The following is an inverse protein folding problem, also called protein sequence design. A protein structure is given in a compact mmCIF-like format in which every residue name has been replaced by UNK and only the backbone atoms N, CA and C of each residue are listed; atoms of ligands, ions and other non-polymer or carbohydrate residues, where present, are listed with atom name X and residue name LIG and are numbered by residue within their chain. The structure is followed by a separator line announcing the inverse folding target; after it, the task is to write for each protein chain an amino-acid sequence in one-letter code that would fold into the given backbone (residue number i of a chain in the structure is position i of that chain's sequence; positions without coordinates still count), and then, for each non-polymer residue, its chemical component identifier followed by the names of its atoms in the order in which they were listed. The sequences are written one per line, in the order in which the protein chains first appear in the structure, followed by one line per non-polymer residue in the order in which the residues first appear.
data_IF_119950511404
#
_entry.id   IF_119950511404
#
_cell.length_a   1.000
_cell.length_b   1.000
_cell.length_c   1.000
_cell.angle_alpha   90.00
_cell.angle_beta   90.00
_cell.angle_gamma   90.00
#
_symmetry.space_group_name_H-M   'P 1'
#
loop_
_entity.id
_entity.type
_entity.pdbx_description
1 polymer ?
#
# COMPACT_ATOMS: atom_id res chain seq x y z
N UNK A 1 11.88 3.52 -17.99
CA UNK A 1 11.54 4.10 -17.21
C UNK A 1 9.84 4.32 -16.95
N UNK A 2 9.49 4.97 -17.96
CA UNK A 2 8.37 5.67 -18.22
C UNK A 2 7.28 4.44 -18.26
N UNK A 3 7.24 3.60 -18.37
CA UNK A 3 5.91 1.90 -18.06
C UNK A 3 5.62 1.66 -16.92
N UNK A 4 6.38 2.35 -15.77
CA UNK A 4 7.05 1.87 -14.39
C UNK A 4 5.92 3.02 -13.60
N UNK A 5 5.68 4.49 -14.01
CA UNK A 5 5.10 5.44 -13.79
C UNK A 5 3.69 5.72 -13.92
N UNK A 6 3.38 5.00 -15.38
CA UNK A 6 2.27 4.42 -16.15
C UNK A 6 1.45 3.78 -14.99
N UNK A 7 2.32 2.51 -14.76
CA UNK A 7 1.55 1.53 -14.05
C UNK A 7 1.64 1.61 -12.68
N UNK A 8 2.37 2.74 -11.75
CA UNK A 8 2.03 3.02 -10.27
C UNK A 8 0.42 3.92 -10.44
N UNK A 9 0.38 5.27 -11.27
CA UNK A 9 -0.93 5.58 -11.61
C UNK A 9 -1.55 5.10 -12.19
N UNK A 10 -2.04 3.82 -12.53
CA UNK A 10 -3.21 2.56 -12.95
C UNK A 10 -3.26 1.85 -12.12
N UNK A 11 -2.64 1.53 -10.85
CA UNK A 11 -2.82 0.86 -9.98
C UNK A 11 -3.18 1.65 -8.96
N UNK A 12 -3.34 3.05 -8.51
CA UNK A 12 -3.80 3.85 -7.79
C UNK A 12 -5.43 3.87 -8.40
N UNK A 13 -5.57 3.59 -9.41
CA UNK A 13 -7.03 3.86 -10.12
C UNK A 13 -7.80 2.32 -10.29
N UNK A 14 -7.17 1.73 -9.58
CA UNK A 14 -7.65 0.31 -9.64
C UNK A 14 -8.35 -0.15 -8.65
N UNK A 15 -8.98 -0.94 -8.54
CA UNK A 15 -10.20 -1.28 -7.25
C UNK A 15 -9.08 -2.49 -6.66
N UNK A 16 -8.80 -1.98 -5.16
CA UNK A 16 -7.73 -3.35 -5.22
C UNK A 16 -8.04 -3.47 -3.51
N UNK A 17 -7.63 -4.61 -3.19
CA UNK A 17 -7.98 -4.76 -1.55
C UNK A 17 -6.46 -5.30 -1.28
N UNK A 18 -6.24 -4.12 -0.01
CA UNK A 18 -4.80 -4.57 0.31
C UNK A 18 -5.15 -5.19 1.94
N UNK A 19 -4.56 -6.58 2.32
CA UNK A 19 -4.43 -7.37 3.03
C UNK A 19 -2.53 -7.01 4.01
N UNK A 20 -2.80 -7.08 5.18
CA UNK A 20 -1.42 -7.15 6.25
C UNK A 20 -0.41 -8.21 5.80
N UNK A 21 0.80 -7.75 5.19
CA UNK A 21 1.51 -8.94 5.04
C UNK A 21 1.81 -9.55 7.09
N UNK A 22 2.50 -10.70 7.39
CA UNK A 22 2.61 -10.95 8.39
C UNK A 22 3.55 -11.09 8.26
N UNK A 23 4.24 -10.77 10.05
CA UNK A 23 5.71 -10.42 10.41
C UNK A 23 6.29 -9.10 9.95
N UNK A 24 5.45 -7.74 9.27
CA UNK A 24 5.91 -6.80 8.74
C UNK A 24 4.76 -5.68 9.28
N UNK A 25 5.80 -5.50 10.04
CA UNK A 25 3.89 -4.31 10.77
C UNK A 25 4.16 -3.41 9.71
N UNK A 26 2.70 -2.60 9.71
CA UNK A 26 2.66 -1.71 8.67
C UNK A 26 2.34 -1.49 7.02
N UNK A 27 3.09 -2.82 6.81
CA UNK A 27 3.02 -3.26 5.62
C UNK A 27 1.61 -4.33 4.80
N UNK A 28 0.97 -3.83 3.66
CA UNK A 28 0.21 -4.54 2.93
C UNK A 28 0.43 -4.74 1.76
N UNK A 29 -0.13 -6.14 1.23
CA UNK A 29 -0.13 -6.56 0.16
C UNK A 29 -1.37 -6.34 -0.93
N UNK A 30 -1.60 -6.38 -2.25
CA UNK A 30 -2.28 -6.68 -2.95
C UNK A 30 -2.63 -7.86 -3.66
N UNK A 31 -3.95 -8.98 -3.66
CA UNK A 31 -4.15 -9.99 -4.37
C UNK A 31 -4.28 -10.33 -5.74
N UNK A 32 -3.50 -8.77 -6.39
CA UNK A 32 -3.58 -8.25 -8.17
C UNK A 32 -2.07 -8.19 -8.28
N UNK A 33 -1.39 -8.39 -7.38
CA UNK A 33 -0.22 -8.00 -7.81
C UNK A 33 1.10 -9.35 -6.71
N UNK A 34 2.11 -9.73 -7.23
CA UNK A 34 3.22 -10.32 -6.66
C UNK A 34 3.45 -9.05 -5.30
N UNK A 35 3.46 -9.75 -4.01
CA UNK A 35 4.07 -9.16 -2.70
C UNK A 35 5.75 -8.61 -2.93
N UNK A 36 6.20 -9.55 -3.69
CA UNK A 36 7.97 -8.67 -3.99
C UNK A 36 8.13 -7.77 -4.90
N UNK A 37 7.17 -7.38 -5.88
CA UNK A 37 6.60 -6.75 -6.63
C UNK A 37 6.16 -5.26 -6.39
N UNK A 38 5.06 -5.30 -5.13
CA UNK A 38 3.76 -4.55 -4.95
C UNK A 38 3.26 -4.51 -3.73
N UNK A 39 3.40 -3.72 -2.59
CA UNK A 39 2.85 -3.41 -1.40
C UNK A 39 2.90 -2.41 -0.98
N UNK A 40 2.31 -1.97 -0.35
CA UNK A 40 2.24 -0.37 0.37
C UNK A 40 2.47 -0.63 1.56
N UNK A 41 2.81 0.67 2.65
CA UNK A 41 3.40 0.90 3.62
C UNK A 41 2.58 2.00 4.09
N UNK A 42 2.66 2.06 5.48
CA UNK A 42 1.69 2.95 5.85
C UNK A 42 2.62 3.56 6.81
N UNK A 43 2.75 4.97 6.84
CA UNK A 43 3.66 6.00 7.48
C UNK A 43 3.15 6.18 8.69
N UNK A 44 3.83 6.13 10.48
CA UNK A 44 3.37 6.67 11.24
C UNK A 44 4.00 8.46 11.49
N UNK A 45 4.76 8.63 10.86
CA UNK A 45 5.41 10.20 10.97
C UNK A 45 4.03 11.62 10.52
N UNK A 46 3.61 12.25 11.55
CA UNK A 46 2.75 13.41 11.58
C UNK A 46 3.42 14.47 9.79
N UNK A 47 4.66 14.32 9.60
CA UNK A 47 5.43 14.85 9.01
C UNK A 47 5.38 14.62 7.15
N UNK A 48 4.77 12.92 7.34
CA UNK A 48 5.04 12.47 5.82
C UNK A 48 3.78 12.05 5.08
N UNK A 49 3.69 11.54 4.21
CA UNK A 49 2.15 11.22 3.88
C UNK A 49 2.09 9.67 4.41
N UNK A 50 0.34 9.94 4.28
CA UNK A 50 0.31 8.66 5.15
C UNK A 50 0.31 7.14 4.60
N UNK A 51 0.78 7.43 3.60
CA UNK A 51 0.94 6.26 2.98
C UNK A 51 1.88 6.39 1.52
N UNK A 52 2.95 5.51 1.65
CA UNK A 52 3.70 4.89 0.31
C UNK A 52 3.88 3.72 -0.20
N UNK A 53 3.45 3.59 -1.73
CA UNK A 53 3.37 2.85 -2.57
C UNK A 53 4.51 2.15 -3.17
N UNK A 54 5.26 1.14 -3.39
CA UNK A 54 6.61 0.18 -3.78
C UNK A 54 5.63 -0.52 -4.89
N UNK A 55 6.37 -0.27 -5.56
CA UNK A 55 6.12 -1.13 -7.84
C UNK A 55 7.37 -1.21 -7.96
N UNK A 56 7.72 -2.34 -7.95
CA UNK A 56 9.42 -2.99 -8.82
C UNK A 56 10.22 -1.67 -8.43
N UNK A 57 10.50 -1.67 -7.46
CA UNK A 57 11.93 -0.99 -6.95
C UNK A 57 11.61 0.77 -7.25
N UNK A 58 10.37 1.41 -7.74
CA UNK A 58 9.92 2.33 -7.61
C UNK A 58 8.79 2.35 -6.19
N UNK A 59 9.47 4.27 -5.56
CA UNK A 59 7.92 3.79 -4.79
C UNK A 59 7.52 5.42 -5.32
N UNK A 60 6.26 5.61 -4.71
CA UNK A 60 5.26 6.53 -4.66
C UNK A 60 4.64 7.35 -2.98
N UNK A 61 4.65 8.54 -2.87
CA UNK A 61 3.72 8.68 -1.66
C UNK A 61 2.56 9.06 -2.18
N UNK A 62 1.68 8.61 -0.81
CA UNK A 62 0.16 8.90 -1.36
C UNK A 62 -0.40 9.65 -0.29
N UNK A 63 -0.57 10.82 0.22
CA UNK A 63 -1.41 11.47 1.42
C UNK A 63 -2.62 10.89 1.66
N UNK A 64 -3.08 10.49 0.69
CA UNK A 64 -4.55 9.42 1.28
C UNK A 64 -5.16 8.29 0.87
N UNK A 65 -5.62 7.64 0.94
CA UNK A 65 -5.54 5.92 -0.12
C UNK A 65 -6.67 6.22 -0.76
N UNK A 66 -6.25 6.05 -2.24
CA UNK A 66 -7.31 6.04 -2.95
C UNK A 66 -9.03 5.40 -3.04
N UNK A 67 -9.65 5.94 -3.34
CA UNK A 67 -11.18 5.94 -2.97
C UNK A 67 -11.81 4.21 -3.53
N UNK A 68 -11.16 3.83 -4.35
CA UNK A 68 -11.24 2.39 -4.43
C UNK A 68 -10.57 1.17 -4.06
N UNK A 69 -9.92 1.95 -3.27
CA UNK A 69 -8.95 0.92 -2.50
C UNK A 69 -9.45 0.23 -1.11
N UNK A 70 -9.45 -0.70 -1.13
CA UNK A 70 -9.86 -1.36 0.60
C UNK A 70 -8.30 -1.72 1.55
N UNK A 71 -8.11 -1.22 2.56
CA UNK A 71 -7.59 -1.91 3.51
C UNK A 71 -8.03 -2.42 4.36
N UNK A 72 -7.41 -3.68 4.79
CA UNK A 72 -7.67 -4.32 5.71
C UNK A 72 -6.87 -4.81 7.02
N UNK A 73 -7.45 -3.76 8.10
CA UNK A 73 -6.48 -3.18 8.93
C UNK A 73 -6.83 -4.54 9.73
N UNK A 74 -5.23 -4.80 10.57
CA UNK A 74 -5.28 -6.13 11.53
C UNK A 74 -6.12 -5.86 12.32
N UNK A 75 -7.05 -6.75 13.09
CA UNK A 75 -7.57 -5.90 13.98
C UNK A 75 -6.62 -6.37 15.50
N UNK A 76 -6.67 -4.97 15.98
CA UNK A 76 -6.44 -4.92 17.35
C UNK A 76 -6.96 -5.56 18.06
N UNK A 77 -6.28 -6.78 18.53
CA UNK A 77 -7.37 -7.36 19.75
C UNK A 77 -7.07 -6.57 21.06
N UNK A 78 -7.90 -6.39 21.38
CA UNK A 78 -8.07 -4.98 22.91
C UNK A 78 -6.88 -5.99 23.60
N UNK A 79 -5.80 -5.31 24.30
CA UNK A 79 -4.85 -5.81 24.77
C UNK A 79 -5.90 -6.26 26.12
N UNK A 80 -6.40 -7.04 27.00
CA UNK A 80 -7.13 -7.68 27.67
C UNK A 80 -6.19 -7.19 29.20
#
# INVERSE_FOLDING_TARGET
MLGVFKKINRIMCERLTWNPIQGEERKYYSNKYSQNECWIQMNDFPEEPLWTIFYKEQTKDIEDTPILWKINYPNKKPLI
#
